data_IF_065360953344
#
_entry.id   IF_065360953344
#
_cell.length_a   1.000
_cell.length_b   1.000
_cell.length_c   1.000
_cell.angle_alpha   90.00
_cell.angle_beta   90.00
_cell.angle_gamma   90.00
#
_symmetry.space_group_name_H-M   'P 1'
#
loop_
_entity.id
_entity.type
_entity.pdbx_description
1 polymer ?
#
# COMPACT_ATOMS: atom_id res chain seq x y z
N UNK A 1 -28.08 -22.83 10.86
CA UNK A 1 -26.98 -22.61 10.29
C UNK A 1 -27.42 -21.16 9.62
N UNK A 2 -26.92 -19.71 10.51
CA UNK A 2 -27.61 -18.61 9.30
C UNK A 2 -26.67 -18.73 8.83
N UNK A 3 -26.90 -18.20 7.45
CA UNK A 3 -26.14 -17.42 6.39
C UNK A 3 -25.22 -16.62 7.10
N UNK A 4 -23.88 -16.06 7.48
CA UNK A 4 -23.48 -14.67 7.55
C UNK A 4 -23.51 -14.29 6.22
N UNK A 5 -24.58 -12.98 6.83
CA UNK A 5 -24.24 -12.00 5.53
C UNK A 5 -23.19 -11.22 5.79
N UNK A 6 -22.35 -11.90 4.24
CA UNK A 6 -20.83 -11.49 4.42
C UNK A 6 -21.20 -9.70 4.05
N UNK A 7 -20.86 -9.52 5.71
CA UNK A 7 -21.05 -7.50 5.48
C UNK A 7 -19.59 -7.33 5.43
N UNK A 8 -19.27 -6.08 4.53
CA UNK A 8 -18.08 -5.53 4.24
C UNK A 8 -17.77 -5.14 5.49
N UNK A 9 -16.31 -5.42 5.87
CA UNK A 9 -15.75 -5.06 7.02
C UNK A 9 -15.01 -3.74 7.13
N UNK A 10 -14.72 -2.59 7.61
CA UNK A 10 -13.99 -1.78 7.32
C UNK A 10 -12.95 -2.22 8.18
N UNK A 11 -11.44 -1.46 8.24
CA UNK A 11 -10.53 -1.68 9.20
C UNK A 11 -10.38 -1.99 10.27
N UNK A 12 -11.30 -0.92 10.78
CA UNK A 12 -11.45 -0.66 12.59
C UNK A 12 -12.07 -2.20 13.02
N UNK A 13 -13.27 -2.42 12.11
CA UNK A 13 -13.98 -3.57 12.76
C UNK A 13 -12.76 -4.90 12.69
N UNK A 14 -11.95 -4.97 11.79
CA UNK A 14 -11.23 -6.10 11.56
C UNK A 14 -9.87 -5.41 12.13
N UNK A 15 -9.41 -4.68 12.89
CA UNK A 15 -8.71 -4.33 14.01
C UNK A 15 -9.64 -4.97 15.58
N UNK A 16 -10.57 -4.16 15.88
CA UNK A 16 -11.17 -5.86 16.54
C UNK A 16 -11.39 -6.70 16.79
N UNK A 17 -11.38 -7.15 15.55
CA UNK A 17 -12.06 -8.93 15.65
C UNK A 17 -10.41 -9.27 15.88
N UNK A 18 -9.27 -9.14 15.78
CA UNK A 18 -8.14 -9.12 15.32
C UNK A 18 -7.74 -9.10 16.92
N UNK A 19 -8.42 -8.13 17.77
CA UNK A 19 -8.26 -7.53 18.94
C UNK A 19 -6.45 -6.72 18.69
N UNK A 20 -6.46 -5.96 17.68
CA UNK A 20 -5.54 -5.22 17.57
C UNK A 20 -5.63 -3.32 17.73
N UNK A 21 -4.81 -2.73 18.66
CA UNK A 21 -4.96 -1.44 18.82
C UNK A 21 -4.82 -0.55 17.10
N UNK A 22 -4.17 -0.66 16.57
CA UNK A 22 -4.01 0.09 15.17
C UNK A 22 -4.64 -0.65 14.33
N UNK A 23 -5.50 -0.06 13.17
CA UNK A 23 -5.71 -0.51 12.06
C UNK A 23 -4.42 -0.85 10.78
N UNK A 24 -4.92 -2.48 9.96
CA UNK A 24 -4.13 -2.30 8.84
C UNK A 24 -4.52 -1.51 8.08
N UNK A 25 -3.90 -1.78 6.71
CA UNK A 25 -4.09 -0.66 5.55
C UNK A 25 -5.40 -1.28 4.61
N UNK A 26 -6.26 -0.17 4.90
CA UNK A 26 -7.67 -0.98 3.62
C UNK A 26 -6.89 -1.02 2.03
N UNK A 27 -5.98 0.22 2.12
CA UNK A 27 -5.34 0.24 0.40
C UNK A 27 -4.70 -1.47 -0.56
N UNK A 28 -5.15 -1.40 -1.59
CA UNK A 28 -4.82 -2.77 -2.60
C UNK A 28 -4.24 -1.41 -3.75
N UNK A 29 -3.02 -2.09 -3.65
CA UNK A 29 -1.55 -1.10 -4.78
C UNK A 29 -2.53 -1.43 -6.19
N UNK A 30 -2.35 -0.15 -6.83
CA UNK A 30 -3.12 -0.39 -8.36
C UNK A 30 -1.90 0.04 -9.28
N UNK A 31 -1.04 0.71 -9.06
CA UNK A 31 0.03 1.14 -10.10
C UNK A 31 0.51 2.28 -10.74
N UNK A 32 -0.37 3.21 -10.15
CA UNK A 32 -0.88 4.42 -10.61
C UNK A 32 -0.57 5.55 -9.72
N UNK A 33 0.33 6.91 -10.42
CA UNK A 33 0.20 7.93 -9.57
C UNK A 33 -0.58 8.71 -10.31
N UNK A 34 -1.50 9.44 -9.90
CA UNK A 34 -2.26 10.63 -10.36
C UNK A 34 -2.00 11.85 -9.93
N UNK A 35 -1.81 13.00 -10.65
CA UNK A 35 -1.75 14.51 -10.79
C UNK A 35 -2.67 14.99 -10.61
N UNK A 36 -2.84 16.35 -9.65
CA UNK A 36 -3.94 17.28 -9.30
C UNK A 36 -4.15 17.91 -10.73
N UNK A 37 -5.14 18.44 -10.19
CA UNK A 37 -6.53 19.59 -11.92
C UNK A 37 -6.63 18.53 -12.73
N UNK A 38 -6.91 17.06 -12.29
CA UNK A 38 -7.20 16.36 -13.44
C UNK A 38 -8.70 15.47 -13.71
N UNK A 39 -8.99 15.58 -14.37
CA UNK A 39 -10.46 14.80 -14.39
C UNK A 39 -9.87 13.13 -14.90
N UNK A 40 -9.82 12.41 -14.01
CA UNK A 40 -10.21 10.55 -14.44
C UNK A 40 -10.54 9.66 -15.01
N UNK A 41 -10.44 8.90 -15.91
CA UNK A 41 -11.79 7.44 -15.76
C UNK A 41 -10.48 6.31 -15.07
N UNK A 42 -11.38 5.79 -14.25
CA UNK A 42 -10.62 4.50 -13.36
C UNK A 42 -12.08 3.45 -14.06
N UNK A 43 -10.88 2.30 -14.90
CA UNK A 43 -11.60 1.22 -14.90
C UNK A 43 -11.46 -0.27 -13.93
N UNK A 44 -12.68 -0.47 -13.66
CA UNK A 44 -12.83 -2.07 -12.67
C UNK A 44 -12.59 -3.35 -13.36
N UNK A 45 -12.01 -4.14 -13.56
CA UNK A 45 -12.01 -5.57 -14.00
C UNK A 45 -13.27 -6.52 -13.80
N UNK A 46 -14.59 -5.57 -13.10
CA UNK A 46 -16.08 -6.03 -13.13
C UNK A 46 -16.71 -4.89 -11.87
N UNK A 47 -18.31 -5.16 -12.59
CA UNK A 47 -18.95 -4.44 -11.91
C UNK A 47 -19.18 -4.64 -10.24
N UNK A 48 -19.56 -4.09 -9.29
CA UNK A 48 -19.84 -4.19 -7.41
C UNK A 48 -21.41 -4.64 -7.37
N UNK A 49 -20.74 -5.85 -6.47
CA UNK A 49 -21.79 -6.58 -5.76
C UNK A 49 -23.02 -5.58 -5.11
N UNK A 50 -23.81 -5.95 -4.77
CA UNK A 50 -24.90 -5.09 -4.19
C UNK A 50 -24.34 -4.75 -2.48
N UNK A 51 -23.24 -5.94 -2.16
CA UNK A 51 -22.93 -5.70 -0.94
C UNK A 51 -21.59 -4.75 -0.42
N UNK A 52 -20.74 -4.19 -2.03
CA UNK A 52 -19.85 -3.72 -2.19
C UNK A 52 -20.42 -2.24 -2.21
N UNK A 53 -21.26 -2.02 -2.59
CA UNK A 53 -21.57 -0.77 -3.17
C UNK A 53 -21.60 0.21 -1.98
N UNK A 54 -21.19 1.33 -2.22
CA UNK A 54 -20.92 2.34 -0.67
C UNK A 54 -20.24 1.72 -0.06
N UNK A 55 -19.46 0.67 0.11
CA UNK A 55 -18.41 0.67 0.65
C UNK A 55 -16.66 0.39 0.69
N UNK A 56 -16.93 0.28 -1.06
CA UNK A 56 -16.06 0.26 -1.54
C UNK A 56 -15.03 1.99 -2.13
N UNK A 57 -14.29 2.63 -2.18
CA UNK A 57 -13.31 3.50 -2.65
C UNK A 57 -12.49 3.82 -3.36
N UNK A 58 -12.10 4.47 -3.94
CA UNK A 58 -10.92 4.85 -4.48
C UNK A 58 -10.01 5.87 -3.93
N UNK A 59 -9.09 5.82 -3.45
CA UNK A 59 -8.55 6.62 -1.98
C UNK A 59 -6.95 6.91 -3.19
N UNK A 60 -6.45 7.95 -3.09
CA UNK A 60 -5.77 9.08 -4.35
C UNK A 60 -4.91 9.63 -3.03
N UNK A 61 -3.89 9.46 -2.73
CA UNK A 61 -2.48 10.20 -1.81
C UNK A 61 -1.40 9.33 -1.75
N UNK A 62 -1.17 10.03 -0.46
CA UNK A 62 0.22 9.37 0.09
C UNK A 62 0.11 9.20 2.03
N UNK A 63 0.58 8.62 2.71
CA UNK A 63 1.27 8.92 3.76
C UNK A 63 2.06 9.85 3.99
N UNK A 64 2.22 11.02 4.74
CA UNK A 64 3.21 11.50 5.38
C UNK A 64 3.40 12.61 5.02
N UNK A 65 4.67 13.39 5.10
CA UNK A 65 5.35 14.63 4.48
C UNK A 65 6.42 14.72 3.86
N UNK A 66 6.05 15.24 2.47
CA UNK A 66 7.15 15.17 0.93
C UNK A 66 7.00 17.03 0.80
N UNK A 67 8.71 17.39 0.53
CA UNK A 67 8.47 18.57 0.23
C UNK A 67 8.69 18.79 -1.44
N UNK A 68 8.24 18.18 -2.22
CA UNK A 68 7.69 18.25 -3.44
C UNK A 68 6.46 17.71 -4.09
N UNK A 69 5.60 17.27 -2.85
CA UNK A 69 3.97 16.93 -3.16
C UNK A 69 3.23 17.75 -1.94
N UNK A 70 1.88 17.86 -3.26
CA UNK A 70 0.98 18.57 -1.86
C UNK A 70 1.05 20.11 -0.79
N UNK A 71 2.46 20.58 -1.47
CA UNK A 71 2.69 21.42 -0.52
C UNK A 71 3.15 21.30 0.64
N UNK A 72 3.36 19.95 0.92
CA UNK A 72 4.37 19.24 2.31
C UNK A 72 3.43 18.94 3.60
N UNK A 73 2.17 18.74 2.97
CA UNK A 73 1.31 18.64 3.84
C UNK A 73 1.21 17.23 3.89
N UNK A 74 0.83 17.05 5.38
CA UNK A 74 0.93 15.86 6.12
C UNK A 74 -0.27 15.13 5.53
N UNK A 75 -0.28 13.64 4.75
CA UNK A 75 -1.52 12.88 5.03
C UNK A 75 -2.57 13.63 4.27
N UNK A 76 -2.36 13.36 3.15
CA UNK A 76 -3.59 14.07 2.21
C UNK A 76 -3.86 13.31 1.15
N UNK A 77 -5.37 12.99 1.16
CA UNK A 77 -5.87 11.85 0.47
C UNK A 77 -7.40 12.49 0.11
N UNK A 78 -7.54 12.18 -1.26
CA UNK A 78 -9.00 12.44 -1.40
C UNK A 78 -9.46 11.07 -1.87
N UNK A 79 -11.04 10.91 -1.78
CA UNK A 79 -11.64 9.82 -1.66
C UNK A 79 -12.67 9.29 -2.68
N UNK A 80 -12.52 8.56 -3.19
CA UNK A 80 -14.53 8.79 -4.26
C UNK A 80 -14.85 7.17 -3.94
N UNK A 81 -16.27 7.02 -3.48
CA UNK A 81 -16.77 5.97 -3.29
C UNK A 81 -17.53 5.88 -4.69
N UNK A 82 -17.26 4.34 -5.56
CA UNK A 82 -18.00 4.06 -6.42
C UNK A 82 -19.38 3.98 -5.76
N UNK A 83 -20.34 5.13 -6.82
CA UNK A 83 -21.45 5.01 -6.24
C UNK A 83 -22.42 4.52 -7.35
N UNK A 84 -22.10 3.14 -8.09
CA UNK A 84 -22.97 2.36 -8.90
C UNK A 84 -22.37 1.12 -9.26
N UNK A 85 -23.17 0.44 -9.59
CA UNK A 85 -22.37 -1.16 -10.24
C UNK A 85 -22.02 -1.13 -11.31
N UNK A 86 -21.86 -0.02 -11.89
CA UNK A 86 -20.70 0.38 -13.03
C UNK A 86 -18.94 -0.17 -12.51
N UNK A 87 -18.42 -1.18 -13.86
CA UNK A 87 -17.12 -1.05 -13.80
C UNK A 87 -16.41 0.16 -13.60
N UNK A 88 -16.64 1.47 -14.25
CA UNK A 88 -15.92 2.25 -13.96
C UNK A 88 -16.42 3.68 -13.24
N UNK A 89 -15.82 4.88 -12.88
CA UNK A 89 -16.15 5.90 -12.31
C UNK A 89 -15.10 6.94 -12.41
N UNK A 90 -15.93 8.22 -12.63
CA UNK A 90 -15.18 9.38 -13.51
C UNK A 90 -15.31 10.27 -12.58
N UNK A 91 -14.03 11.01 -12.07
CA UNK A 91 -14.18 12.02 -10.85
C UNK A 91 -12.29 12.97 -11.48
N UNK A 92 -13.21 14.47 -10.94
CA UNK A 92 -11.76 15.25 -10.88
C UNK A 92 -11.33 14.84 -9.45
N UNK A 93 -9.75 15.29 -9.81
CA UNK A 93 -8.79 15.32 -8.46
C UNK A 93 -8.03 16.31 -8.32
N UNK A 94 -7.89 16.56 -7.14
CA UNK A 94 -7.52 18.05 -6.61
C UNK A 94 -6.09 17.66 -5.68
N UNK A 95 -5.55 16.93 -5.51
CA UNK A 95 -4.46 16.93 -5.00
C UNK A 95 -3.42 15.75 -5.53
N UNK A 96 -2.34 15.71 -5.88
CA UNK A 96 -1.40 14.42 -6.53
C UNK A 96 -1.46 13.39 -5.40
N UNK A 97 -1.06 12.27 -6.02
CA UNK A 97 -1.40 11.05 -5.32
C UNK A 97 -1.41 9.62 -5.80
N UNK A 98 -0.52 8.47 -4.70
CA UNK A 98 -0.66 7.28 -5.75
C UNK A 98 -2.20 6.80 -5.33
N UNK A 99 -2.46 6.05 -6.82
CA UNK A 99 -4.26 5.46 -6.36
C UNK A 99 -4.55 4.23 -5.86
N UNK A 100 -5.30 4.16 -4.60
CA UNK A 100 -5.12 2.96 -4.31
C UNK A 100 -6.61 2.16 -4.41
N UNK A 101 -7.17 1.44 -4.21
CA UNK A 101 -8.41 0.25 -3.94
C UNK A 101 -8.27 0.17 -3.08
N UNK A 102 -9.54 0.98 -1.92
CA UNK A 102 -9.43 0.91 -0.51
C UNK A 102 -10.73 -0.09 -0.18
N UNK A 103 -10.33 -1.35 -0.25
CA UNK A 103 -10.93 -2.56 0.10
C UNK A 103 -10.99 -3.52 1.24
N UNK A 104 -10.07 -3.06 1.82
CA UNK A 104 -9.25 -4.06 3.20
C UNK A 104 -8.77 -5.35 2.34
N UNK A 105 -8.64 -5.49 1.17
CA UNK A 105 -8.28 -6.80 0.29
C UNK A 105 -8.89 -7.63 0.46
N UNK A 106 -10.69 -7.49 0.89
CA UNK A 106 -11.33 -8.47 1.21
C UNK A 106 -12.18 -9.03 -0.24
N UNK A 107 -11.73 -8.11 -1.35
CA UNK A 107 -12.30 -8.38 -3.02
C UNK A 107 -11.10 -8.84 -3.99
N UNK A 108 -12.26 -9.30 -4.83
CA UNK A 108 -11.19 -9.97 -6.27
C UNK A 108 -10.83 -8.71 -6.95
N UNK A 109 -11.91 -7.50 -6.41
CA UNK A 109 -11.59 -6.15 -7.60
C UNK A 109 -10.61 -5.47 -8.03
N UNK A 110 -10.19 -5.27 -9.05
CA UNK A 110 -8.86 -4.54 -9.06
C UNK A 110 -8.78 -3.61 -10.29
N UNK A 111 -8.32 -2.52 -10.19
CA UNK A 111 -8.38 -1.13 -11.45
C UNK A 111 -7.36 -1.63 -12.28
N UNK A 112 -8.22 -2.10 -14.38
CA UNK A 112 -7.53 -2.39 -15.14
C UNK A 112 -7.01 -1.72 -15.90
N UNK A 113 -7.50 -0.41 -16.00
CA UNK A 113 -7.36 0.78 -16.73
C UNK A 113 -7.25 2.14 -16.16
N UNK A 114 -6.60 3.26 -16.04
CA UNK A 114 -7.33 4.60 -15.96
C UNK A 114 -6.57 5.09 -17.24
N UNK A 115 -7.51 6.34 -17.30
CA UNK A 115 -7.63 7.42 -18.77
C UNK A 115 -7.60 9.15 -18.16
N UNK A 116 -7.08 9.44 -18.63
CA UNK A 116 -7.12 10.99 -18.58
C UNK A 116 -7.72 11.62 -19.57
N UNK A 117 -8.67 12.34 -18.80
CA UNK A 117 -9.42 13.65 -19.53
C UNK A 117 -8.85 14.29 -20.61
N UNK A 118 -8.75 14.03 -21.79
CA UNK A 118 -7.72 14.86 -22.88
C UNK A 118 -6.37 14.24 -23.07
N UNK A 119 -6.03 13.20 -22.68
CA UNK A 119 -4.42 12.61 -22.76
C UNK A 119 -4.53 11.01 -22.32
N UNK A 120 -3.75 10.22 -23.17
CA UNK A 120 -3.31 8.63 -22.48
C UNK A 120 -2.52 8.68 -21.63
N UNK A 121 -1.62 9.85 -21.11
CA UNK A 121 -0.48 9.61 -20.71
C UNK A 121 -0.59 9.64 -19.08
N UNK A 122 -1.44 8.95 -18.46
CA UNK A 122 -1.19 8.51 -16.91
C UNK A 122 0.26 7.89 -16.29
N UNK A 123 0.42 8.49 -15.87
CA UNK A 123 1.77 7.97 -14.60
C UNK A 123 1.62 6.80 -14.29
N UNK A 124 2.35 5.82 -14.79
CA UNK A 124 2.72 4.13 -14.18
C UNK A 124 3.88 4.37 -13.16
N UNK A 125 3.10 3.95 -11.82
CA UNK A 125 3.84 3.80 -11.04
C UNK A 125 4.99 2.42 -10.85
N UNK A 126 6.18 2.45 -10.95
CA UNK A 126 6.90 1.00 -11.13
C UNK A 126 6.29 0.45 -10.34
N UNK A 127 6.36 -0.91 -10.01
CA UNK A 127 5.85 -1.88 -9.11
C UNK A 127 6.56 -3.35 -8.77
N UNK A 128 7.14 -3.72 -7.91
CA UNK A 128 7.96 -4.91 -7.84
C UNK A 128 6.88 -6.00 -6.61
N UNK A 129 6.42 -6.88 -7.71
CA UNK A 129 5.74 -7.89 -6.40
C UNK A 129 6.19 -8.72 -6.67
N UNK A 130 6.07 -9.54 -5.42
CA UNK A 130 7.04 -10.59 -4.86
C UNK A 130 6.92 -12.18 -5.75
N UNK A 131 8.09 -12.96 -6.62
CA UNK A 131 7.83 -14.23 -7.49
C UNK A 131 7.22 -13.43 -8.68
N UNK A 132 6.87 -12.61 -8.80
CA UNK A 132 6.04 -12.43 -10.10
C UNK A 132 6.96 -11.19 -10.77
N UNK A 133 7.12 -10.22 -10.75
CA UNK A 133 7.98 -8.81 -11.53
C UNK A 133 9.59 -9.33 -11.07
N UNK A 134 10.04 -8.90 -12.45
CA UNK A 134 11.62 -9.51 -13.17
C UNK A 134 12.68 -8.29 -12.00
N UNK A 135 13.43 -8.27 -11.86
CA UNK A 135 14.56 -7.25 -10.56
C UNK A 135 15.32 -6.48 -11.61
N UNK A 136 15.28 -6.87 -13.09
CA UNK A 136 15.71 -5.98 -13.92
C UNK A 136 15.06 -5.55 -14.92
N UNK A 137 13.68 -5.52 -14.88
CA UNK A 137 12.89 -4.82 -15.94
C UNK A 137 12.40 -3.81 -14.80
N UNK A 138 12.21 -4.23 -13.57
CA UNK A 138 11.81 -3.41 -12.58
C UNK A 138 12.71 -1.99 -12.46
N UNK A 139 14.02 -2.27 -12.07
CA UNK A 139 15.28 -1.59 -12.04
C UNK A 139 14.87 -0.52 -13.15
N UNK A 140 14.84 -0.94 -14.18
CA UNK A 140 14.84 -0.34 -16.17
C UNK A 140 13.83 0.54 -15.86
N UNK A 141 12.81 0.12 -15.29
CA UNK A 141 11.17 0.86 -14.71
C UNK A 141 11.52 2.19 -14.12
N UNK A 142 12.27 1.78 -13.28
CA UNK A 142 12.44 3.04 -12.11
C UNK A 142 13.46 3.57 -12.28
N UNK A 143 14.22 3.81 -13.35
CA UNK A 143 15.62 4.64 -14.05
C UNK A 143 14.70 5.66 -15.01
N UNK A 144 13.62 4.77 -15.05
CA UNK A 144 13.04 5.27 -16.76
C UNK A 144 11.48 6.29 -16.37
N UNK A 145 11.14 6.34 -14.76
CA UNK A 145 9.64 6.51 -14.69
C UNK A 145 9.85 8.36 -14.22
N UNK A 146 8.62 8.75 -14.46
CA UNK A 146 8.23 10.20 -13.77
C UNK A 146 7.72 9.96 -12.74
N UNK A 147 7.36 8.69 -12.22
CA UNK A 147 6.59 8.62 -10.79
C UNK A 147 7.72 9.13 -9.84
N UNK A 148 7.22 9.92 -8.71
CA UNK A 148 7.53 10.03 -7.35
C UNK A 148 7.79 9.02 -6.48
N UNK A 149 7.15 7.88 -6.79
CA UNK A 149 6.72 6.85 -6.41
C UNK A 149 7.14 5.76 -6.84
N UNK A 150 8.00 4.53 -6.07
CA UNK A 150 7.91 3.19 -6.68
C UNK A 150 7.67 2.50 -5.42
N UNK A 151 6.43 1.10 -5.43
CA UNK A 151 6.16 0.25 -4.99
C UNK A 151 6.58 -1.22 -4.74
N UNK A 152 6.54 -1.36 -3.71
CA UNK A 152 7.21 -3.07 -3.08
C UNK A 152 6.27 -3.51 -2.61
N UNK A 153 5.53 -4.85 -2.97
CA UNK A 153 4.23 -5.12 -2.69
C UNK A 153 4.80 -7.23 -2.55
N UNK A 154 4.49 -7.30 -1.36
CA UNK A 154 4.81 -9.05 -0.87
C UNK A 154 3.42 -9.53 -1.07
N UNK A 155 3.09 -10.71 -0.05
CA UNK A 155 1.95 -10.32 0.03
C UNK A 155 1.69 -10.04 1.47
N UNK A 156 2.14 -9.70 2.22
CA UNK A 156 1.11 -9.01 3.30
C UNK A 156 1.99 -7.36 3.48
N UNK A 157 2.49 -7.41 2.75
CA UNK A 157 2.69 -5.67 2.57
C UNK A 157 2.89 -5.48 1.28
N UNK A 158 2.65 -3.97 1.60
CA UNK A 158 2.97 -3.30 0.08
C UNK A 158 3.83 -1.66 0.95
N UNK A 159 4.85 -1.84 0.32
CA UNK A 159 5.54 -0.49 0.56
C UNK A 159 5.84 0.25 -0.48
N UNK A 160 5.81 1.67 -0.12
CA UNK A 160 5.16 3.10 -1.27
C UNK A 160 6.57 4.13 -0.97
N UNK A 161 7.66 3.91 -1.74
CA UNK A 161 9.01 4.75 -1.55
C UNK A 161 9.47 5.41 -2.61
N UNK A 162 10.13 6.74 -2.00
CA UNK A 162 10.40 7.81 -2.94
C UNK A 162 11.07 6.99 -3.96
N UNK A 163 10.52 7.14 -5.11
CA UNK A 163 11.64 7.41 -6.14
C UNK A 163 13.12 7.49 -6.27
N UNK A 164 13.43 8.83 -5.73
CA UNK A 164 15.13 9.83 -5.80
C UNK A 164 15.37 8.52 -4.34
N UNK A 165 14.58 7.84 -3.20
CA UNK A 165 15.27 7.31 -2.72
C UNK A 165 16.49 5.94 -3.28
N UNK A 166 14.99 5.57 -3.86
CA UNK A 166 15.60 4.37 -4.53
C UNK A 166 16.75 4.32 -5.25
N UNK A 167 16.73 5.10 -6.11
CA UNK A 167 17.79 5.06 -7.40
C UNK A 167 18.75 5.86 -7.00
N UNK A 168 18.88 6.66 -5.88
CA UNK A 168 20.17 7.67 -5.94
C UNK A 168 20.93 6.58 -3.91
N UNK A 169 20.07 5.97 -3.45
CA UNK A 169 20.65 5.10 -2.45
C UNK A 169 20.32 4.10 -2.29
N UNK A 170 19.56 3.72 -3.06
CA UNK A 170 19.29 1.56 -2.97
C UNK A 170 19.60 1.13 -3.63
N UNK A 171 19.61 1.19 -4.94
CA UNK A 171 20.36 0.33 -6.01
C UNK A 171 21.53 0.39 -6.48
N UNK A 172 22.28 1.60 -5.99
CA UNK A 172 23.89 1.74 -5.58
C UNK A 172 24.54 0.58 -4.59
N UNK A 173 23.79 0.43 -3.92
CA UNK A 173 24.31 -0.36 -2.94
C UNK A 173 23.58 -2.06 -2.52
N UNK A 174 22.59 -1.89 -3.08
CA UNK A 174 21.55 -3.14 -3.89
C UNK A 174 22.71 -4.63 -3.75
N UNK A 175 22.41 -4.72 -2.57
CA UNK A 175 23.35 -6.77 -2.56
C UNK A 175 22.45 -7.99 -2.59
N UNK A 176 20.99 -7.13 -2.22
CA UNK A 176 20.12 -8.83 -2.13
C UNK A 176 19.13 -8.64 -3.03
N UNK A 177 18.34 -9.41 -3.29
CA UNK A 177 17.20 -9.76 -4.43
C UNK A 177 16.19 -8.91 -3.73
N UNK A 178 14.68 -8.07 -4.30
CA UNK A 178 14.21 -7.51 -3.89
C UNK A 178 13.40 -9.04 -3.45
N UNK A 179 12.94 -10.11 -4.20
CA UNK A 179 12.40 -11.22 -3.75
C UNK A 179 12.90 -11.79 -2.71
N UNK A 180 14.26 -11.83 -1.85
CA UNK A 180 14.69 -12.30 -1.02
C UNK A 180 14.10 -11.12 0.37
N UNK A 181 14.48 -9.93 0.17
CA UNK A 181 14.13 -8.85 0.87
C UNK A 181 12.28 -8.81 1.52
N UNK A 182 11.76 -9.03 0.18
CA UNK A 182 9.98 -8.83 0.78
C UNK A 182 9.66 -10.20 1.57
N UNK A 183 10.48 -11.47 0.84
CA UNK A 183 10.08 -12.65 1.33
C UNK A 183 10.26 -12.73 3.27
N UNK A 184 11.45 -11.51 3.76
CA UNK A 184 11.61 -11.55 4.89
C UNK A 184 10.78 -10.43 5.34
N UNK A 185 10.00 -9.77 4.72
CA UNK A 185 8.64 -9.10 5.32
C UNK A 185 7.58 -9.65 5.58
N UNK A 186 7.46 -10.77 4.54
CA UNK A 186 6.22 -12.27 4.96
C UNK A 186 6.79 -13.03 5.98
N UNK A 187 8.00 -13.02 6.65
CA UNK A 187 8.58 -13.62 7.81
C UNK A 187 8.22 -13.30 9.01
N UNK A 188 7.85 -11.62 8.97
CA UNK A 188 7.76 -10.86 9.84
C UNK A 188 6.02 -11.02 10.40
N UNK A 189 5.54 -10.23 9.61
CA UNK A 189 4.13 -10.67 9.52
C UNK A 189 3.94 -12.20 9.89
N UNK A 190 4.40 -13.19 8.99
CA UNK A 190 3.66 -14.67 9.77
C UNK A 190 4.78 -15.08 11.25
N UNK A 191 5.32 -14.64 11.86
CA UNK A 191 5.59 -14.91 12.98
C UNK A 191 4.93 -14.41 14.17
N UNK A 192 5.09 -13.03 13.87
CA UNK A 192 3.70 -12.09 14.22
C UNK A 192 2.46 -12.69 14.69
N UNK A 193 2.02 -13.15 13.53
CA UNK A 193 0.53 -13.39 13.25
C UNK A 193 0.59 -15.07 14.23
N UNK A 194 2.02 -16.05 14.34
CA UNK A 194 1.86 -17.11 14.50
C UNK A 194 1.81 -17.15 16.34
N UNK A 195 2.76 -16.56 16.83
CA UNK A 195 2.57 -15.83 18.10
C UNK A 195 1.86 -15.33 18.59
N UNK A 196 0.71 -14.62 18.09
CA UNK A 196 -0.60 -14.39 18.22
C UNK A 196 -1.72 -15.27 18.25
N UNK A 197 -1.48 -16.17 17.52
CA UNK A 197 -2.42 -17.33 17.47
C UNK A 197 -3.53 -16.44 16.24
N UNK A 198 -2.91 -16.11 15.31
CA UNK A 198 -4.03 -15.56 14.27
C UNK A 198 -3.47 -16.02 13.06
N UNK A 199 -4.45 -16.76 12.26
CA UNK A 199 -4.52 -17.21 11.37
C UNK A 199 -4.90 -16.95 9.92
N UNK A 200 -4.78 -16.61 8.93
CA UNK A 200 -5.87 -16.47 7.70
C UNK A 200 -6.94 -17.71 7.29
N UNK A 201 -6.42 -18.61 7.78
CA UNK A 201 -7.49 -20.21 7.31
C UNK A 201 -8.24 -19.66 8.33
N UNK A 202 -8.28 -20.05 9.42
CA UNK A 202 -8.78 -19.77 10.82
C UNK A 202 -10.19 -19.26 10.42
N UNK A 203 -11.31 -19.63 11.33
CA UNK A 203 -12.62 -18.84 11.63
C UNK A 203 -12.68 -18.56 13.18
N UNK A 204 -13.52 -17.42 13.50
CA UNK A 204 -13.43 -16.40 14.65
C UNK A 204 -12.48 -15.71 15.04
N UNK A 205 -12.31 -15.77 16.47
CA UNK A 205 -11.29 -14.92 16.99
C UNK A 205 -10.01 -15.00 16.99
N UNK A 206 -9.40 -16.11 16.15
CA UNK A 206 -8.41 -16.87 15.67
C UNK A 206 -8.39 -16.44 14.13
N UNK A 207 -9.16 -15.68 13.61
CA UNK A 207 -9.10 -15.59 12.00
C UNK A 207 -8.25 -14.03 12.05
N UNK A 208 -7.54 -14.25 11.03
CA UNK A 208 -6.39 -12.86 10.25
C UNK A 208 -6.82 -12.88 9.21
N UNK A 209 -7.12 -11.56 9.16
CA UNK A 209 -7.91 -10.74 7.42
C UNK A 209 -6.69 -10.03 6.97
N UNK A 210 -6.38 -10.05 5.25
CA UNK A 210 -5.73 -10.51 4.28
C UNK A 210 -5.38 -9.11 4.36
N UNK A 211 -5.57 -7.88 5.08
CA UNK A 211 -4.87 -6.25 5.02
C UNK A 211 -3.63 -6.65 4.53
N UNK A 212 -3.05 -5.75 4.02
CA UNK A 212 -1.50 -5.37 3.67
C UNK A 212 -1.36 -4.36 5.20
N UNK A 213 -0.11 -4.81 5.56
CA UNK A 213 1.02 -3.48 6.46
C UNK A 213 1.78 -2.75 5.44
N UNK A 214 0.83 -1.35 5.57
CA UNK A 214 1.76 -0.38 4.62
C UNK A 214 2.75 0.13 5.32
N UNK A 215 3.84 0.19 4.45
CA UNK A 215 5.17 0.52 4.83
C UNK A 215 5.03 2.20 3.47
N UNK A 216 5.17 3.02 4.75
CA UNK A 216 5.43 4.27 3.66
C UNK A 216 7.06 5.37 4.20
N UNK A 217 6.79 6.24 3.43
CA UNK A 217 8.31 6.84 3.10
C UNK A 217 8.80 8.31 3.27
N UNK A 218 8.19 9.01 4.22
CA UNK A 218 8.40 10.57 4.28
C UNK A 218 9.60 11.16 4.08
N UNK A 219 9.77 12.35 4.19
CA UNK A 219 11.04 13.06 3.74
C UNK A 219 11.53 12.88 5.56
N UNK A 220 10.61 13.33 6.42
CA UNK A 220 11.14 13.47 8.11
C UNK A 220 9.81 13.40 8.88
N UNK A 221 9.97 12.96 10.20
CA UNK A 221 9.10 12.91 11.36
C UNK A 221 9.82 12.37 12.28
N UNK A 222 9.22 12.33 13.57
CA UNK A 222 9.49 11.85 15.05
C UNK A 222 9.85 10.18 14.42
N UNK A 223 11.43 10.06 15.39
CA UNK A 223 11.93 8.98 15.74
C UNK A 223 12.69 7.97 14.77
N UNK A 224 13.40 6.91 14.77
CA UNK A 224 13.65 6.10 13.44
C UNK A 224 12.75 5.60 12.67
N UNK A 225 11.81 5.26 13.35
CA UNK A 225 10.49 4.66 12.49
C UNK A 225 9.42 5.09 13.58
N UNK A 226 7.94 4.33 12.87
CA UNK A 226 6.66 5.35 13.84
C UNK A 226 5.89 4.08 13.29
N UNK A 227 4.85 3.63 13.85
CA UNK A 227 3.48 2.83 13.72
C UNK A 227 2.18 3.59 14.34
N UNK A 228 1.32 4.28 12.99
CA UNK A 228 -0.06 4.65 13.30
C UNK A 228 -0.84 3.99 12.59
N UNK A 229 -2.31 4.01 12.52
CA UNK A 229 -3.36 3.50 11.82
C UNK A 229 -3.05 3.40 10.49
N UNK A 230 -3.45 2.59 9.66
CA UNK A 230 -3.12 1.92 8.54
C UNK A 230 -1.86 1.86 7.90
N UNK A 231 -0.65 2.79 8.91
CA UNK A 231 0.20 2.04 8.61
C UNK A 231 2.02 2.34 9.32
N UNK A 232 3.30 1.73 8.84
CA UNK A 232 4.01 1.72 9.53
C UNK A 232 4.82 3.04 8.66
N UNK A 233 5.87 3.83 9.04
CA UNK A 233 6.90 4.92 8.63
C UNK A 233 8.21 4.39 8.44
N UNK A 234 8.92 4.84 7.60
CA UNK A 234 10.05 4.40 7.61
C UNK A 234 10.80 5.71 6.76
N UNK A 235 11.47 6.56 7.09
CA UNK A 235 11.59 7.84 6.92
C UNK A 235 12.72 8.19 6.20
N UNK A 236 12.84 9.06 5.25
CA UNK A 236 14.17 9.27 4.63
C UNK A 236 15.43 10.41 5.66
N UNK A 237 15.01 10.78 6.32
CA UNK A 237 15.80 12.34 7.30
C UNK A 237 16.61 10.87 8.05
N UNK A 238 16.41 10.02 8.86
CA UNK A 238 17.05 8.88 9.24
C UNK A 238 17.85 7.80 9.01
N UNK A 239 17.80 7.57 7.58
CA UNK A 239 17.57 6.17 6.58
C UNK A 239 17.17 5.57 6.50
N UNK A 240 16.02 5.44 7.65
CA UNK A 240 14.97 4.01 7.80
C UNK A 240 14.94 3.51 6.79
N UNK A 241 14.20 4.46 5.25
CA UNK A 241 13.57 4.10 4.06
C UNK A 241 14.62 3.14 3.45
N UNK A 242 15.45 3.20 3.56
CA UNK A 242 17.02 3.01 2.56
C UNK A 242 17.05 1.82 3.30
N UNK A 243 17.27 1.46 4.99
CA UNK A 243 17.84 0.72 5.63
C UNK A 243 17.13 -0.64 5.51
N UNK A 244 15.50 -0.70 5.06
CA UNK A 244 14.89 -1.66 4.80
C UNK A 244 15.07 -2.54 3.45
N UNK A 245 15.92 -2.46 2.94
CA UNK A 245 16.77 -2.82 1.41
C UNK A 245 18.13 -3.18 1.77
N UNK A 246 18.65 -2.41 2.67
CA UNK A 246 20.35 -2.57 2.68
C UNK A 246 20.35 -3.14 3.78
N UNK A 247 19.60 -3.19 4.51
CA UNK A 247 20.18 -4.26 6.22
C UNK A 247 20.32 -5.64 5.83
N UNK A 248 20.70 -6.57 6.41
CA UNK A 248 20.56 -8.24 6.33
C UNK A 248 19.14 -8.37 6.88
N UNK A 249 18.31 -9.31 5.63
CA UNK A 249 17.27 -9.45 6.17
C UNK A 249 17.05 -10.14 7.58
N UNK A 250 17.89 -10.87 7.94
CA UNK A 250 17.93 -11.39 9.92
C UNK A 250 17.79 -10.29 10.52
N UNK A 251 18.00 -8.86 9.93
CA UNK A 251 18.06 -7.64 10.90
C UNK A 251 17.38 -6.97 11.04
N UNK A 252 16.60 -7.17 10.42
CA UNK A 252 15.29 -5.86 10.31
C UNK A 252 14.22 -5.54 11.71
N UNK A 253 15.41 -5.33 12.73
CA UNK A 253 14.44 -5.47 13.69
C UNK A 253 13.49 -3.90 13.88
N UNK A 254 13.64 -2.64 13.25
CA UNK A 254 12.69 -1.91 13.32
C UNK A 254 11.80 -2.28 12.37
N UNK A 255 11.78 -2.90 11.61
CA UNK A 255 10.36 -3.60 10.57
C UNK A 255 9.47 -4.14 11.55
N UNK A 256 10.30 -5.41 12.39
CA UNK A 256 9.60 -6.35 13.24
C UNK A 256 9.18 -5.32 14.49
N UNK A 257 9.71 -4.31 14.88
CA UNK A 257 9.26 -3.59 16.08
C UNK A 257 7.73 -2.43 15.43
N UNK A 258 8.08 -1.83 14.17
CA UNK A 258 7.00 -1.17 14.02
C UNK A 258 5.72 -2.01 13.37
N UNK A 259 6.07 -3.07 12.81
CA UNK A 259 4.98 -4.23 12.54
C UNK A 259 4.22 -4.51 14.26
N UNK A 260 5.18 -4.89 14.93
CA UNK A 260 4.65 -5.08 16.34
C UNK A 260 3.62 -3.89 17.07
N UNK A 261 4.08 -2.82 16.53
CA UNK A 261 3.13 -2.02 17.07
C UNK A 261 1.43 -1.82 16.80
N UNK A 262 1.43 -2.67 15.40
CA UNK A 262 -0.13 -2.38 14.77
C UNK A 262 -0.72 -4.02 15.44
N UNK A 263 -0.05 -4.66 16.06
CA UNK A 263 -1.28 -5.70 16.56
C UNK A 263 -1.13 -4.97 17.77
#
# INVERSE_FOLDING_TARGET
>A
MLKENYQFLNSREIADRENRVLTHSEFKPTGYYLQANNTYTVTLNRDLTDNELGQIKLSIGQWGQYKKINENKNSVFSHFVIPTKANFITFYLETDGVLYLADNNLTDLQVTSVTLENSNDVIKMPTFKINKSNQYDFINDVLNTNSPFVEFVSNHFIATMQTEMIIKKVFPRLEQHFNAILAGWDKTWKYTNEILGLNEANEGINKKYPQYVHIANEDDSSGYANASDNRIMFQNSTSAGQDLFLDQISGQWALWHETGHTY
#
